data_IF_152288896219
#
_entry.id   IF_152288896219
#
_cell.length_a   1.000
_cell.length_b   1.000
_cell.length_c   1.000
_cell.angle_alpha   90.00
_cell.angle_beta   90.00
_cell.angle_gamma   90.00
#
_symmetry.space_group_name_H-M   'P 1'
#
loop_
_entity.id
_entity.type
_entity.pdbx_description
1 polymer ?
#
# COMPACT_ATOMS: atom_id res chain seq x y z
N UNK A 1 -3.71 11.50 -28.99
CA UNK A 1 -4.05 11.96 -27.70
C UNK A 1 -3.28 11.15 -26.59
N UNK A 2 -2.50 11.50 -25.97
CA UNK A 2 -2.24 11.09 -24.47
C UNK A 2 -3.59 10.99 -23.20
N UNK A 3 -4.24 10.06 -23.10
CA UNK A 3 -5.06 9.88 -22.17
C UNK A 3 -4.21 9.99 -20.77
N UNK A 4 -4.93 10.90 -20.10
CA UNK A 4 -4.20 10.98 -18.15
C UNK A 4 -4.09 9.74 -17.63
N UNK A 5 -3.31 9.64 -16.91
CA UNK A 5 -3.19 8.31 -16.43
C UNK A 5 -3.95 8.55 -14.63
N UNK A 6 -4.87 7.91 -14.38
CA UNK A 6 -4.89 7.74 -12.77
C UNK A 6 -3.79 6.98 -11.76
N UNK A 7 -3.31 7.87 -10.88
CA UNK A 7 -2.51 7.00 -9.99
C UNK A 7 -3.29 6.86 -8.75
N UNK A 8 -3.71 5.79 -8.13
CA UNK A 8 -4.14 5.48 -6.94
C UNK A 8 -3.58 4.83 -5.87
N UNK A 9 -3.27 5.50 -4.91
CA UNK A 9 -2.42 4.94 -3.70
C UNK A 9 -3.26 4.31 -2.37
N UNK A 10 -3.35 3.38 -2.39
CA UNK A 10 -3.79 2.01 -1.21
C UNK A 10 -2.94 2.33 0.11
N UNK A 11 -3.14 2.57 1.14
CA UNK A 11 -2.60 2.12 2.47
C UNK A 11 -2.27 1.07 2.59
N UNK A 12 -1.37 0.45 3.90
CA UNK A 12 -1.61 -0.82 4.17
C UNK A 12 -1.99 -0.97 5.48
N UNK A 13 -3.19 -0.41 5.63
CA UNK A 13 -4.00 -0.15 6.88
C UNK A 13 -4.96 -1.71 6.34
N UNK A 14 -4.86 -2.17 7.55
CA UNK A 14 -5.81 -3.51 8.02
C UNK A 14 -7.16 -3.14 7.53
N UNK A 15 -7.78 -1.38 7.80
CA UNK A 15 -8.87 -1.13 7.73
C UNK A 15 -9.56 -0.45 6.02
N UNK A 16 -9.07 -1.21 5.29
CA UNK A 16 -8.43 -0.82 4.06
C UNK A 16 -9.55 -2.56 3.02
N UNK A 17 -10.75 -2.03 2.56
CA UNK A 17 -11.24 -3.44 2.14
C UNK A 17 -11.04 -3.35 0.66
N UNK A 18 -9.96 -4.54 0.48
CA UNK A 18 -9.55 -4.99 -0.68
C UNK A 18 -10.03 -5.05 -1.81
N UNK A 19 -11.28 -5.97 -1.54
CA UNK A 19 -12.35 -6.44 -2.50
C UNK A 19 -13.03 -5.48 -3.29
N UNK A 20 -13.04 -4.52 -2.54
CA UNK A 20 -14.16 -3.27 -3.11
C UNK A 20 -13.23 -2.02 -3.75
N UNK A 21 -12.09 -2.17 -3.41
CA UNK A 21 -11.36 -1.38 -4.15
C UNK A 21 -10.44 -1.97 -5.58
N UNK A 22 -10.71 -3.08 -5.48
CA UNK A 22 -10.07 -3.66 -6.79
C UNK A 22 -10.85 -3.92 -7.43
N UNK A 23 -12.48 -4.41 -7.22
CA UNK A 23 -13.48 -3.71 -8.13
C UNK A 23 -13.56 -2.53 -8.94
N UNK A 24 -13.50 -1.81 -7.99
CA UNK A 24 -13.26 0.01 -9.08
C UNK A 24 -12.44 0.18 -9.64
N UNK A 25 -11.33 -0.86 -9.65
CA UNK A 25 -10.54 -0.95 -10.13
C UNK A 25 -10.25 -1.05 -11.38
N UNK A 26 -10.66 -2.14 -11.69
CA UNK A 26 -11.03 -3.42 -12.39
C UNK A 26 -12.63 -2.79 -13.10
N UNK A 27 -13.35 -1.90 -12.55
CA UNK A 27 -14.36 -1.38 -13.47
C UNK A 27 -13.86 0.10 -14.03
N UNK A 28 -12.58 0.85 -13.84
CA UNK A 28 -12.02 1.76 -14.30
C UNK A 28 -11.27 1.22 -15.67
N UNK A 29 -10.80 -0.07 -15.48
CA UNK A 29 -10.05 -0.07 -16.45
C UNK A 29 -10.29 -0.84 -17.64
N UNK A 30 -12.31 -1.59 -17.32
CA UNK A 30 -12.75 -2.18 -18.38
C UNK A 30 -13.61 -0.59 -18.96
N UNK A 31 -13.50 0.36 -18.42
CA UNK A 31 -14.44 1.24 -18.51
C UNK A 31 -13.28 2.32 -19.96
N UNK A 32 -12.12 1.80 -19.81
CA UNK A 32 -10.63 1.78 -21.46
C UNK A 32 -9.83 3.18 -20.14
N UNK A 33 -10.04 4.11 -18.98
CA UNK A 33 -9.21 4.17 -18.09
C UNK A 33 -7.72 3.44 -18.03
N UNK A 34 -6.59 4.58 -18.19
CA UNK A 34 -5.54 4.26 -17.75
C UNK A 34 -5.24 4.40 -16.38
N UNK A 35 -5.13 3.58 -15.36
CA UNK A 35 -4.74 3.52 -14.20
C UNK A 35 -3.38 2.92 -13.69
N UNK A 36 -2.66 3.46 -12.32
CA UNK A 36 -1.51 2.59 -11.90
C UNK A 36 -2.32 2.55 -10.41
N UNK A 37 -2.21 1.15 -9.75
CA UNK A 37 -2.57 0.91 -8.27
C UNK A 37 -0.95 1.40 -7.93
N UNK A 38 -0.69 1.71 -6.72
CA UNK A 38 0.57 1.59 -6.02
C UNK A 38 0.15 0.88 -5.01
N UNK A 39 -0.03 0.04 -4.07
CA UNK A 39 -0.27 -0.10 -2.77
C UNK A 39 0.85 -0.20 -1.76
N UNK A 40 0.17 0.13 -0.18
CA UNK A 40 0.85 -0.65 0.88
C UNK A 40 1.04 -2.30 1.36
N UNK A 41 1.74 -2.62 2.30
CA UNK A 41 1.58 -4.11 3.80
C UNK A 41 2.00 -3.69 4.94
N UNK A 42 2.04 -2.25 4.78
CA UNK A 42 2.79 -2.61 6.35
C UNK A 42 2.34 -3.36 7.49
N UNK A 43 1.15 -3.28 7.95
CA UNK A 43 0.36 -3.83 8.72
C UNK A 43 0.51 -5.23 8.47
N UNK A 44 0.75 -6.14 7.04
CA UNK A 44 0.73 -7.28 6.73
C UNK A 44 1.95 -7.83 7.31
N UNK A 45 3.10 -6.95 6.85
CA UNK A 45 4.59 -7.17 6.95
C UNK A 45 4.65 -7.02 8.62
N UNK A 46 4.31 -6.46 9.75
CA UNK A 46 4.39 -6.37 11.01
C UNK A 46 3.40 -7.40 11.13
N UNK A 47 2.24 -8.16 10.79
CA UNK A 47 1.72 -9.15 11.13
C UNK A 47 2.51 -10.87 11.10
N UNK A 48 2.98 -10.83 9.95
CA UNK A 48 4.11 -11.82 9.46
C UNK A 48 5.17 -11.82 10.13
N UNK A 49 6.40 -10.83 10.66
CA UNK A 49 7.25 -10.38 11.37
C UNK A 49 6.93 -11.33 12.87
N UNK A 50 5.73 -10.62 13.33
CA UNK A 50 5.02 -11.49 14.76
C UNK A 50 5.39 -12.78 14.91
N UNK A 51 4.73 -13.49 14.16
CA UNK A 51 4.53 -14.93 13.39
C UNK A 51 6.05 -15.66 13.50
N UNK A 52 6.75 -14.81 12.97
CA UNK A 52 7.99 -15.64 12.95
C UNK A 52 8.75 -15.34 14.10
N UNK A 53 8.80 -14.59 14.70
CA UNK A 53 9.19 -13.99 15.78
C UNK A 53 10.35 -12.98 15.75
N UNK A 54 10.59 -12.25 14.64
CA UNK A 54 11.64 -11.16 14.09
C UNK A 54 11.15 -10.31 14.57
N UNK A 55 11.92 -9.81 15.04
CA UNK A 55 11.69 -7.99 16.22
C UNK A 55 11.77 -7.24 14.91
N UNK A 56 10.80 -6.21 15.22
CA UNK A 56 10.74 -5.07 13.96
C UNK A 56 11.31 -3.39 15.18
N UNK A 57 11.95 -3.31 14.02
CA UNK A 57 12.97 -1.93 14.77
C UNK A 57 12.45 -0.64 13.73
N UNK A 58 11.99 0.20 14.00
CA UNK A 58 12.06 1.42 13.54
C UNK A 58 13.04 2.63 13.96
N UNK A 59 13.32 3.26 12.40
CA UNK A 59 14.65 4.63 12.19
C UNK A 59 13.44 5.91 12.87
N UNK A 60 14.32 6.72 13.55
CA UNK A 60 13.25 8.15 13.27
C UNK A 60 14.63 9.15 12.79
N UNK A 61 13.65 9.79 12.44
CA UNK A 61 14.67 11.15 11.64
C UNK A 61 15.07 12.20 13.36
N UNK A 62 15.28 13.79 12.54
CA UNK A 62 15.76 14.15 13.52
C UNK A 62 14.43 15.21 13.59
N UNK A 63 13.84 15.19 12.21
CA UNK A 63 12.50 15.76 11.87
C UNK A 63 11.41 15.48 12.33
N UNK A 64 11.38 13.69 12.90
CA UNK A 64 10.37 13.04 13.38
C UNK A 64 9.71 12.07 12.43
N UNK A 65 10.01 12.18 11.04
CA UNK A 65 9.63 10.79 10.69
C UNK A 65 9.88 9.65 10.62
N UNK A 66 9.21 8.48 10.93
CA UNK A 66 9.85 7.30 10.82
C UNK A 66 9.58 6.38 9.89
N UNK A 67 10.50 5.48 9.61
CA UNK A 67 10.50 4.31 8.94
C UNK A 67 10.86 2.90 9.32
N UNK A 68 10.60 1.90 8.92
CA UNK A 68 10.85 0.65 9.27
C UNK A 68 12.36 0.32 9.10
N UNK A 69 13.38 0.18 9.58
CA UNK A 69 14.46 -0.75 9.70
C UNK A 69 14.42 -1.90 8.81
N UNK A 70 14.91 -2.17 7.58
CA UNK A 70 14.63 -3.31 6.89
C UNK A 70 16.11 -3.64 6.50
N UNK A 71 16.31 -5.15 7.50
CA UNK A 71 17.85 -5.29 7.46
C UNK A 71 18.18 -6.17 6.05
#
# INVERSE_FOLDING_TARGET
>A
MIHPVTVVKCGGSPAIDREAMCADIASMAAAGRRVVLVHGGAAEVDLLAERLGVPQRRLTTPSGSSSRYTD
#
